data_IF_634565074758
#
_entry.id   IF_634565074758
#
_cell.length_a   1.000
_cell.length_b   1.000
_cell.length_c   1.000
_cell.angle_alpha   90.00
_cell.angle_beta   90.00
_cell.angle_gamma   90.00
#
_symmetry.space_group_name_H-M   'P 1'
#
loop_
_entity.id
_entity.type
_entity.pdbx_description
1 polymer ?
#
# COMPACT_ATOMS: atom_id res chain seq x y z
N UNK A 1 -7.65 20.56 2.85
CA UNK A 1 -7.06 21.28 3.60
C UNK A 1 -7.62 20.78 5.35
N UNK A 2 -6.90 21.01 6.04
CA UNK A 2 -7.30 20.84 7.30
C UNK A 2 -7.64 21.84 8.18
N UNK A 3 -8.72 22.36 8.73
CA UNK A 3 -8.84 23.70 9.56
C UNK A 3 -7.64 24.38 10.06
N UNK A 4 -6.43 23.63 10.96
CA UNK A 4 -5.82 23.84 11.37
C UNK A 4 -4.72 24.21 10.13
N UNK A 5 -4.59 23.77 9.04
CA UNK A 5 -3.09 23.90 8.41
C UNK A 5 -3.96 25.60 7.43
N UNK A 6 -5.34 25.65 7.36
CA UNK A 6 -5.73 26.94 6.85
C UNK A 6 -5.18 28.38 7.51
N UNK A 7 -5.93 27.75 8.98
CA UNK A 7 -5.33 28.70 10.05
C UNK A 7 -4.38 29.36 10.39
N UNK A 8 -3.18 28.33 10.57
CA UNK A 8 -2.02 28.59 10.12
C UNK A 8 -1.13 29.12 8.96
N UNK A 9 -1.45 29.00 7.82
CA UNK A 9 -1.55 29.84 6.15
C UNK A 9 -2.22 31.09 6.43
N UNK A 10 -3.13 31.36 6.65
CA UNK A 10 -3.50 33.14 7.25
C UNK A 10 -3.13 33.46 8.14
N UNK A 11 -2.72 33.25 9.03
CA UNK A 11 -1.79 33.64 10.06
C UNK A 11 -0.50 33.63 9.41
N UNK A 12 -0.03 32.99 8.78
CA UNK A 12 1.67 33.96 7.91
C UNK A 12 1.53 34.66 7.04
N UNK A 13 0.33 34.54 6.22
CA UNK A 13 -0.13 35.82 5.67
C UNK A 13 -0.37 37.49 5.99
N UNK A 14 -0.74 37.03 7.11
CA UNK A 14 -0.78 38.30 7.91
C UNK A 14 0.54 39.00 8.84
N UNK A 15 1.19 37.76 8.88
CA UNK A 15 2.82 37.76 9.59
C UNK A 15 3.69 39.38 9.18
N UNK A 16 3.69 40.31 10.11
CA UNK A 16 4.81 41.39 9.59
C UNK A 16 5.93 40.79 10.54
N UNK A 17 6.05 41.21 11.67
CA UNK A 17 6.46 40.57 13.05
C UNK A 17 6.27 39.07 13.39
N UNK A 18 7.71 38.50 13.32
CA UNK A 18 7.70 36.97 13.69
C UNK A 18 7.30 35.62 12.72
N UNK A 19 7.37 36.47 11.48
CA UNK A 19 6.84 35.78 10.27
C UNK A 19 7.56 34.28 9.74
N UNK A 20 8.44 34.66 10.74
CA UNK A 20 9.84 33.02 10.48
C UNK A 20 8.93 31.62 11.43
N UNK A 21 8.26 32.18 12.27
CA UNK A 21 7.62 31.31 13.60
C UNK A 21 6.08 31.50 13.16
N UNK A 22 5.59 32.28 12.21
CA UNK A 22 4.29 31.72 11.46
C UNK A 22 4.45 30.54 10.30
N UNK A 23 5.76 31.28 9.66
CA UNK A 23 6.45 30.26 8.41
C UNK A 23 6.03 28.85 9.14
N UNK A 24 6.58 28.47 10.64
CA UNK A 24 7.08 26.97 11.21
C UNK A 24 6.04 26.89 11.61
N UNK A 25 4.90 27.26 12.09
CA UNK A 25 3.55 27.04 12.50
C UNK A 25 2.74 26.30 10.96
N UNK A 26 3.04 27.02 9.69
CA UNK A 26 2.19 26.62 8.50
C UNK A 26 2.95 25.26 7.98
N UNK A 27 4.35 25.31 8.39
CA UNK A 27 5.25 23.93 8.10
C UNK A 27 5.17 22.41 8.86
N UNK A 28 4.89 23.10 9.85
CA UNK A 28 4.42 21.58 10.87
C UNK A 28 2.74 21.08 10.72
N UNK A 29 1.39 22.89 10.43
CA UNK A 29 0.46 21.97 9.88
C UNK A 29 0.04 21.72 9.00
N UNK A 30 0.97 21.41 7.99
CA UNK A 30 0.69 21.04 6.58
C UNK A 30 2.12 19.87 6.21
N UNK A 31 2.41 19.16 6.83
CA UNK A 31 3.12 17.81 7.33
C UNK A 31 2.66 16.79 6.98
N UNK A 32 2.89 16.05 6.35
CA UNK A 32 2.29 14.81 5.39
C UNK A 32 0.87 15.55 4.43
N UNK A 33 0.74 16.29 4.18
CA UNK A 33 0.17 16.77 2.87
C UNK A 33 0.60 16.30 1.69
N UNK A 34 -0.12 16.72 0.49
CA UNK A 34 0.41 16.27 -1.08
C UNK A 34 0.71 17.54 -1.26
N UNK A 35 1.72 17.49 -2.34
CA UNK A 35 2.39 18.83 -2.89
C UNK A 35 2.82 18.01 -4.05
N UNK A 36 2.92 19.16 -5.08
CA UNK A 36 3.48 18.75 -6.58
C UNK A 36 4.81 19.95 -6.57
N UNK A 37 5.52 19.88 -7.36
CA UNK A 37 6.77 20.68 -7.59
C UNK A 37 5.98 21.33 -9.27
N UNK A 38 6.76 22.18 -9.31
CA UNK A 38 6.09 23.06 -10.63
C UNK A 38 6.65 22.04 -12.09
N UNK A 39 7.02 21.01 -12.20
CA UNK A 39 7.06 20.36 -12.97
C UNK A 39 5.92 19.20 -13.07
N UNK A 40 4.76 19.26 -11.67
CA UNK A 40 3.92 18.39 -11.54
C UNK A 40 4.15 17.31 -10.92
N UNK A 41 5.80 16.83 -10.59
CA UNK A 41 5.65 15.80 -9.71
C UNK A 41 5.36 15.83 -8.43
N UNK A 42 4.55 14.88 -7.50
CA UNK A 42 4.11 14.35 -6.39
C UNK A 42 5.12 13.94 -5.48
N UNK A 43 5.05 15.10 -3.90
CA UNK A 43 6.05 14.69 -3.22
C UNK A 43 4.96 15.17 -1.79
N UNK A 44 5.38 14.78 -0.78
CA UNK A 44 5.35 15.17 0.35
C UNK A 44 6.47 14.86 1.78
N UNK A 45 6.07 16.01 2.52
CA UNK A 45 7.26 16.05 3.69
C UNK A 45 6.42 15.36 5.46
N UNK A 46 7.58 15.22 5.73
CA UNK A 46 7.45 14.72 7.35
C UNK A 46 8.72 15.63 7.90
N UNK A 47 8.73 15.88 9.42
CA UNK A 47 9.19 16.61 9.85
C UNK A 47 9.98 15.82 10.79
N UNK A 48 11.48 15.93 10.66
CA UNK A 48 12.49 14.89 11.01
C UNK A 48 12.34 14.93 12.86
N UNK A 49 12.33 14.23 13.47
CA UNK A 49 11.82 13.88 15.22
C UNK A 49 13.38 14.02 15.65
N UNK A 50 14.04 15.02 16.58
CA UNK A 50 15.07 15.04 17.50
C UNK A 50 15.10 13.60 18.28
N UNK A 51 16.33 13.77 19.11
CA UNK A 51 17.01 12.95 19.83
C UNK A 51 15.97 13.00 21.20
N UNK A 52 15.34 14.40 21.37
CA UNK A 52 14.11 14.54 22.62
C UNK A 52 12.82 14.48 22.43
N UNK A 53 12.58 13.57 21.08
CA UNK A 53 11.41 13.32 20.63
C UNK A 53 10.64 14.50 19.94
N UNK A 54 11.03 15.76 19.86
CA UNK A 54 10.37 16.51 19.59
C UNK A 54 10.93 17.03 17.73
N UNK A 55 9.79 17.34 17.28
CA UNK A 55 10.33 17.71 15.46
C UNK A 55 11.50 19.03 15.49
N UNK A 56 12.60 18.16 14.80
CA UNK A 56 12.93 19.43 14.67
C UNK A 56 13.29 20.32 13.44
N UNK A 57 13.61 21.46 13.19
CA UNK A 57 13.80 22.07 12.28
C UNK A 57 14.34 21.65 10.74
N UNK A 58 14.36 20.44 10.51
CA UNK A 58 14.46 19.63 9.33
C UNK A 58 13.26 19.06 8.51
N UNK A 59 12.76 19.52 7.15
CA UNK A 59 12.35 18.81 6.60
C UNK A 59 12.40 17.35 5.60
N UNK A 60 11.54 16.21 6.33
CA UNK A 60 12.16 14.66 5.21
C UNK A 60 11.43 14.89 4.11
N UNK A 61 12.13 15.35 3.15
CA UNK A 61 10.98 15.10 1.42
C UNK A 61 10.86 13.81 1.20
N UNK A 62 9.87 12.75 1.27
CA UNK A 62 9.35 12.07 0.95
C UNK A 62 9.43 11.89 -0.73
N UNK A 63 10.35 11.21 -1.39
CA UNK A 63 10.70 11.20 -3.16
C UNK A 63 11.09 9.75 -3.34
N UNK A 64 10.88 9.25 -4.72
CA UNK A 64 10.16 7.89 -4.90
C UNK A 64 11.83 6.58 -4.96
N UNK A 65 13.76 7.55 -4.63
CA UNK A 65 14.23 6.95 -4.91
C UNK A 65 15.04 7.18 -3.57
N UNK A 66 15.27 8.39 -3.18
CA UNK A 66 16.07 8.80 -1.86
C UNK A 66 15.16 9.78 -0.95
N UNK A 67 15.08 9.95 0.39
CA UNK A 67 14.40 11.12 0.58
C UNK A 67 15.60 12.13 1.24
N UNK A 68 14.91 13.12 0.55
CA UNK A 68 15.79 14.40 1.29
C UNK A 68 15.64 15.19 2.11
N UNK A 69 16.81 15.41 3.05
CA UNK A 69 16.90 16.48 4.18
C UNK A 69 16.65 17.97 3.71
N UNK A 70 16.21 18.97 3.46
CA UNK A 70 15.58 20.00 3.58
C UNK A 70 15.87 20.86 5.07
N UNK A 71 17.25 21.55 5.40
CA UNK A 71 17.65 22.62 6.47
C UNK A 71 16.53 23.55 6.97
N UNK A 72 16.14 24.22 7.57
CA UNK A 72 15.58 24.98 8.02
C UNK A 72 15.84 26.72 7.38
N UNK A 73 17.50 26.67 7.47
CA UNK A 73 17.82 27.76 6.73
C UNK A 73 17.92 27.70 5.33
N UNK A 74 17.39 27.12 4.65
CA UNK A 74 16.97 27.07 3.20
C UNK A 74 15.70 26.86 2.84
N UNK A 75 14.69 26.77 4.00
CA UNK A 75 13.13 27.10 3.96
C UNK A 75 13.19 28.73 4.32
N UNK A 76 14.15 28.92 5.19
CA UNK A 76 13.80 30.38 5.70
C UNK A 76 14.31 31.27 4.07
N UNK A 77 15.28 31.00 4.02
CA UNK A 77 16.09 31.87 2.78
C UNK A 77 14.94 31.99 1.56
N UNK A 78 14.73 31.17 1.15
CA UNK A 78 13.43 30.68 -0.06
C UNK A 78 12.48 31.62 0.67
N UNK A 79 11.64 31.75 1.67
CA UNK A 79 10.88 32.65 2.26
C UNK A 79 10.98 33.79 2.31
N UNK A 80 12.20 34.29 2.70
CA UNK A 80 12.82 35.56 2.27
C UNK A 80 12.55 36.49 1.17
N UNK A 81 13.22 35.52 0.16
CA UNK A 81 13.43 35.75 -1.03
C UNK A 81 11.75 35.89 -1.89
N UNK A 82 11.32 34.78 -1.65
CA UNK A 82 9.60 34.71 -1.91
C UNK A 82 8.89 36.14 -1.67
N UNK A 83 9.20 36.41 -0.42
CA UNK A 83 8.65 37.83 0.47
C UNK A 83 8.90 39.05 -0.31
N UNK A 84 10.38 39.02 -0.53
CA UNK A 84 10.58 39.92 -1.36
C UNK A 84 10.31 40.20 -2.39
N UNK A 85 10.51 39.17 -3.61
CA UNK A 85 9.72 39.68 -5.17
C UNK A 85 8.74 38.93 -5.57
N UNK A 86 7.69 38.43 -4.37
CA UNK A 86 6.46 38.07 -4.48
C UNK A 86 5.95 37.50 -5.57
N UNK A 87 6.71 37.38 -6.71
CA UNK A 87 6.22 36.58 -8.06
C UNK A 87 7.49 35.67 -8.70
N UNK A 88 7.78 34.75 -9.28
CA UNK A 88 8.63 33.80 -9.38
C UNK A 88 8.02 32.82 -10.43
N UNK A 89 8.73 33.08 -11.88
CA UNK A 89 8.56 32.03 -13.24
C UNK A 89 8.78 30.57 -12.55
N UNK A 90 9.68 30.36 -11.80
CA UNK A 90 10.26 29.18 -11.89
C UNK A 90 10.98 29.07 -9.93
N UNK A 91 11.32 27.68 -10.34
CA UNK A 91 12.22 27.47 -8.43
C UNK A 91 13.31 28.29 -8.50
N UNK A 92 14.27 28.22 -9.29
CA UNK A 92 15.86 28.78 -9.11
C UNK A 92 15.70 30.87 -9.28
N UNK A 93 14.55 31.06 -9.27
CA UNK A 93 14.15 32.31 -9.33
C UNK A 93 13.73 32.91 -7.76
N UNK A 94 14.24 32.09 -6.58
CA UNK A 94 14.28 32.13 -5.31
C UNK A 94 15.50 32.05 -5.00
N UNK A 95 16.51 31.89 -5.48
CA UNK A 95 17.79 31.67 -6.03
C UNK A 95 18.50 30.11 -5.50
N UNK A 96 19.98 29.85 -5.76
CA UNK A 96 20.73 28.83 -5.26
C UNK A 96 20.60 27.96 -4.16
N UNK A 97 19.07 27.94 -3.74
CA UNK A 97 19.19 26.98 -2.52
C UNK A 97 18.68 25.40 -2.52
N UNK A 98 19.40 24.79 -1.95
CA UNK A 98 19.61 23.32 -1.84
C UNK A 98 17.90 22.44 -1.87
N UNK A 99 17.64 22.04 -2.98
CA UNK A 99 15.80 21.97 -2.49
C UNK A 99 14.53 22.97 -2.95
N UNK A 100 15.25 24.02 -3.35
CA UNK A 100 14.18 24.60 -3.89
C UNK A 100 13.49 24.23 -4.64
N UNK A 101 13.49 23.09 -5.31
CA UNK A 101 12.79 22.26 -6.08
C UNK A 101 11.06 22.53 -5.36
N UNK A 102 11.54 22.02 -4.21
CA UNK A 102 10.55 21.43 -3.00
C UNK A 102 9.72 22.66 -2.13
N UNK A 103 10.88 23.62 -2.01
CA UNK A 103 10.08 24.49 -1.01
C UNK A 103 9.26 25.77 -2.24
N UNK A 104 9.06 25.74 -3.55
CA UNK A 104 8.79 26.99 -3.98
C UNK A 104 7.45 26.44 -4.37
N UNK A 105 6.89 25.33 -4.24
CA UNK A 105 5.83 24.99 -3.97
C UNK A 105 5.02 25.23 -2.88
N UNK A 106 5.97 25.10 -1.62
CA UNK A 106 4.88 24.95 -0.53
C UNK A 106 5.37 27.13 -0.48
N UNK A 107 5.71 27.93 -0.68
CA UNK A 107 5.69 29.33 -0.51
C UNK A 107 4.19 29.92 -1.63
N UNK A 108 4.46 29.07 -2.89
CA UNK A 108 3.18 28.97 -3.55
C UNK A 108 2.04 28.94 -2.69
N UNK A 109 1.75 27.64 -2.29
CA UNK A 109 0.75 26.80 -1.28
C UNK A 109 0.14 27.75 -0.12
N UNK A 110 1.27 28.45 0.25
CA UNK A 110 1.50 29.46 1.81
C UNK A 110 0.88 30.70 1.78
N UNK A 111 0.44 31.12 0.00
CA UNK A 111 0.62 32.62 -0.62
C UNK A 111 1.36 33.35 -0.46
N UNK A 112 2.47 33.05 -0.22
CA UNK A 112 3.72 33.94 0.02
C UNK A 112 4.20 34.34 -1.62
N UNK A 113 4.26 33.69 -2.19
CA UNK A 113 4.66 33.51 -3.89
C UNK A 113 3.18 33.56 -5.00
N UNK A 114 3.06 34.25 -5.69
CA UNK A 114 3.13 34.16 -6.83
C UNK A 114 3.73 33.42 -8.21
N UNK A 115 2.85 32.97 -8.86
CA UNK A 115 3.56 31.73 -10.05
C UNK A 115 2.63 32.00 -11.27
N UNK A 116 3.26 31.62 -12.51
CA UNK A 116 2.25 31.68 -13.92
C UNK A 116 1.36 30.76 -13.33
N UNK A 117 0.16 30.93 -14.37
CA UNK A 117 -0.78 30.12 -14.75
C UNK A 117 -0.56 28.63 -14.76
N UNK A 118 0.52 28.65 -16.10
CA UNK A 118 0.56 27.42 -15.93
C UNK A 118 1.66 26.25 -15.04
N UNK A 119 2.26 26.96 -14.59
CA UNK A 119 3.03 26.06 -13.26
C UNK A 119 2.19 26.08 -12.22
N UNK A 120 0.96 27.05 -11.67
CA UNK A 120 0.09 26.88 -10.66
C UNK A 120 -0.50 25.97 -11.00
N UNK A 121 -1.05 25.72 -12.65
CA UNK A 121 -1.88 24.50 -12.73
C UNK A 121 -1.26 23.07 -12.53
N UNK A 122 0.45 23.24 -12.70
CA UNK A 122 1.03 21.92 -12.14
C UNK A 122 1.20 21.44 -10.92
N UNK A 123 1.29 22.62 -10.30
CA UNK A 123 1.17 22.70 -8.80
C UNK A 123 -0.25 22.45 -7.76
N UNK A 124 -0.84 22.42 -9.00
CA UNK A 124 -2.15 23.00 -8.11
C UNK A 124 -3.07 21.05 -7.96
N UNK A 125 -3.28 20.98 -6.67
CA UNK A 125 -3.84 19.99 -6.54
C UNK A 125 -5.76 19.73 -7.10
N UNK A 126 -5.79 20.75 -7.86
CA UNK A 126 -7.80 21.19 -7.81
C UNK A 126 -7.62 19.99 -9.40
N UNK A 127 -8.02 18.44 -9.20
CA UNK A 127 -8.91 18.39 -9.99
C UNK A 127 -10.34 19.29 -10.31
N UNK A 128 -10.63 18.68 -11.78
CA UNK A 128 -11.80 19.98 -11.99
C UNK A 128 -12.65 19.81 -10.97
N UNK A 129 -13.25 20.66 -10.78
CA UNK A 129 -14.50 20.82 -9.52
C UNK A 129 -15.88 20.71 -9.84
N UNK A 130 -15.91 19.84 -11.43
CA UNK A 130 -17.24 20.03 -12.01
C UNK A 130 -17.45 18.15 -11.40
N UNK A 131 -16.55 17.40 -10.86
CA UNK A 131 -16.85 16.13 -10.96
C UNK A 131 -17.20 15.81 -9.00
N UNK A 132 -17.15 16.84 -8.15
CA UNK A 132 -17.26 16.66 -7.11
C UNK A 132 -18.58 16.24 -6.32
N UNK A 133 -19.92 16.85 -6.69
CA UNK A 133 -21.05 16.34 -6.25
C UNK A 133 -21.70 15.29 -6.67
N UNK A 134 -20.75 14.56 -8.17
CA UNK A 134 -21.57 12.99 -8.02
C UNK A 134 -20.43 11.73 -7.43
N UNK A 135 -18.99 12.55 -7.12
CA UNK A 135 -18.03 11.82 -6.80
C UNK A 135 -18.62 11.72 -4.61
N UNK A 136 -19.36 12.52 -3.86
CA UNK A 136 -19.55 12.73 -2.46
C UNK A 136 -21.01 11.06 -2.74
N UNK A 137 -21.55 11.55 -3.39
CA UNK A 137 -22.69 10.69 -3.66
C UNK A 137 -21.99 9.13 -4.30
N UNK A 138 -21.23 9.05 -4.81
CA UNK A 138 -20.43 7.65 -5.22
C UNK A 138 -19.12 6.60 -4.55
N UNK A 139 -18.94 7.87 -3.69
CA UNK A 139 -18.18 7.27 -2.31
C UNK A 139 -18.87 7.03 -1.34
N UNK A 140 -20.37 7.71 -0.68
CA UNK A 140 -21.23 7.13 -0.05
C UNK A 140 -21.74 5.49 -0.52
N UNK A 141 -21.97 5.41 -2.05
CA UNK A 141 -22.41 4.49 -2.40
C UNK A 141 -21.54 3.03 -2.14
N UNK A 142 -20.11 3.10 -2.22
CA UNK A 142 -18.88 2.74 -2.86
C UNK A 142 -18.41 2.13 -1.36
N UNK A 143 -18.82 2.72 0.04
CA UNK A 143 -18.25 2.17 1.25
C UNK A 143 -18.69 0.84 1.55
N UNK A 144 -18.25 0.25 1.96
CA UNK A 144 -18.79 -1.23 3.35
C UNK A 144 -19.74 -0.62 3.88
N UNK A 145 -20.93 -1.72 4.36
CA UNK A 145 -21.93 -1.36 5.32
C UNK A 145 -21.21 -1.66 6.99
N UNK A 146 -21.71 -0.81 7.41
CA UNK A 146 -21.34 -1.21 8.85
C UNK A 146 -22.40 -1.47 10.03
N UNK A 147 -21.43 -2.45 11.10
CA UNK A 147 -22.45 -2.78 11.76
C UNK A 147 -22.15 -3.11 13.35
N UNK A 148 -22.73 -3.54 14.19
CA UNK A 148 -21.69 -3.70 15.28
C UNK A 148 -21.11 -4.84 15.88
N UNK A 149 -20.12 -5.29 16.45
CA UNK A 149 -19.71 -6.51 16.96
C UNK A 149 -20.79 -7.51 17.09
N UNK A 150 -21.71 -6.99 18.39
CA UNK A 150 -22.65 -8.17 18.59
C UNK A 150 -23.62 -8.08 17.94
N UNK A 151 -24.26 -7.78 16.59
CA UNK A 151 -25.30 -8.02 15.59
C UNK A 151 -24.07 -9.06 14.58
N UNK A 152 -23.30 -9.31 14.96
CA UNK A 152 -22.28 -10.35 14.19
C UNK A 152 -21.90 -11.17 15.04
N UNK A 153 -22.35 -11.50 16.27
CA UNK A 153 -22.04 -13.11 17.21
C UNK A 153 -20.66 -12.35 17.95
N UNK A 154 -19.90 -11.23 18.12
CA UNK A 154 -18.68 -11.36 18.79
C UNK A 154 -19.16 -10.18 19.89
N UNK A 155 -18.55 -10.41 20.85
CA UNK A 155 -18.52 -9.90 21.74
C UNK A 155 -17.65 -8.36 21.57
N UNK A 156 -17.97 -6.96 22.13
CA UNK A 156 -17.14 -6.26 22.16
C UNK A 156 -16.08 -6.04 23.13
N UNK A 157 -16.21 -7.03 24.17
CA UNK A 157 -15.05 -7.35 25.05
C UNK A 157 -13.75 -8.05 24.34
N UNK A 158 -13.85 -8.98 23.64
CA UNK A 158 -12.98 -9.56 22.54
C UNK A 158 -12.08 -8.96 21.91
N UNK A 159 -12.61 -7.87 21.02
CA UNK A 159 -11.41 -6.38 20.31
C UNK A 159 -11.19 -5.74 21.32
N UNK A 160 -11.57 -5.49 22.82
CA UNK A 160 -10.84 -4.69 23.83
C UNK A 160 -9.76 -6.02 24.36
N UNK A 161 -10.06 -6.86 24.03
CA UNK A 161 -8.78 -8.07 24.45
C UNK A 161 -7.29 -7.90 23.45
N UNK A 162 -7.91 -8.26 22.18
CA UNK A 162 -7.04 -8.09 20.99
C UNK A 162 -6.40 -6.87 21.13
N UNK A 163 -6.75 -5.39 21.67
CA UNK A 163 -6.20 -4.13 21.79
C UNK A 163 -5.52 -4.04 22.59
N UNK A 164 -5.63 -4.62 23.80
CA UNK A 164 -4.75 -4.61 25.14
C UNK A 164 -3.67 -5.55 24.91
N UNK A 165 -3.90 -6.86 23.88
CA UNK A 165 -2.56 -7.52 23.99
C UNK A 165 -1.86 -7.15 22.90
N UNK A 166 -2.06 -6.46 21.88
CA UNK A 166 -1.04 -5.69 20.87
C UNK A 166 -0.78 -4.42 21.42
N UNK A 167 -1.23 -3.83 22.57
CA UNK A 167 -0.40 -3.20 23.45
C UNK A 167 0.46 -3.46 24.52
N UNK A 168 0.11 -4.38 24.94
CA UNK A 168 0.74 -5.41 25.91
C UNK A 168 2.03 -5.65 25.31
N UNK A 169 2.06 -6.43 23.78
CA UNK A 169 3.18 -6.85 22.82
C UNK A 169 3.90 -5.61 22.76
N UNK A 170 3.41 -4.69 22.72
CA UNK A 170 4.18 -3.36 21.78
C UNK A 170 4.18 -3.65 20.38
N UNK A 171 2.90 -3.84 19.89
CA UNK A 171 2.94 -3.66 18.25
C UNK A 171 1.90 -2.69 18.40
N UNK A 172 2.75 -1.62 17.30
CA UNK A 172 2.61 -0.38 16.53
C UNK A 172 1.44 -0.68 16.03
N UNK A 173 -0.04 -0.52 16.09
CA UNK A 173 -0.97 -0.35 14.96
C UNK A 173 -1.64 1.19 14.58
N UNK A 174 -1.41 0.90 13.28
CA UNK A 174 -2.03 2.34 12.45
C UNK A 174 -3.51 2.26 12.09
N UNK A 175 -3.89 0.92 11.79
CA UNK A 175 -5.76 0.92 10.99
C UNK A 175 -5.79 -0.40 11.61
N UNK A 176 -7.03 -0.86 12.02
CA UNK A 176 -7.54 -2.24 11.95
C UNK A 176 -8.86 -1.79 11.19
N UNK A 177 -9.21 -3.24 10.72
CA UNK A 177 -11.06 -3.24 10.24
C UNK A 177 -11.02 -4.83 10.48
N UNK A 178 -12.19 -5.21 11.23
CA UNK A 178 -12.82 -6.39 11.62
C UNK A 178 -14.48 -6.63 10.45
N UNK A 179 -14.32 -7.76 9.78
CA UNK A 179 -15.17 -7.83 9.00
C UNK A 179 -16.06 -9.17 9.33
N UNK A 180 -17.35 -9.45 9.30
CA UNK A 180 -17.56 -10.59 8.95
C UNK A 180 -19.32 -9.80 8.19
N UNK A 181 -19.50 -11.35 7.42
CA UNK A 181 -20.79 -10.95 6.19
C UNK A 181 -20.61 -10.13 5.35
N UNK A 182 -18.85 -9.61 4.96
CA UNK A 182 -19.05 -8.78 4.30
C UNK A 182 -19.40 -7.07 4.90
N UNK A 183 -19.66 -7.07 6.11
CA UNK A 183 -19.93 -5.58 6.76
C UNK A 183 -18.97 -5.77 7.91
N UNK A 184 -18.66 -4.62 7.91
CA UNK A 184 -17.16 -4.15 9.16
C UNK A 184 -18.14 -3.87 10.32
N UNK A 185 -17.66 -4.38 10.94
CA UNK A 185 -18.17 -4.40 12.73
C UNK A 185 -17.15 -3.85 13.70
N UNK A 186 -16.23 -3.49 13.22
CA UNK A 186 -14.94 -2.36 14.21
C UNK A 186 -13.76 -2.01 12.80
N UNK A 187 -13.66 -0.95 13.35
CA UNK A 187 -12.56 0.23 12.40
C UNK A 187 -12.30 1.06 13.58
N UNK A 188 -10.61 1.01 13.51
CA UNK A 188 -10.02 2.21 14.20
C UNK A 188 -8.56 2.28 13.53
N UNK A 189 -8.29 3.80 13.69
CA UNK A 189 -7.36 4.64 12.97
C UNK A 189 -6.84 5.04 13.91
N UNK A 190 -5.14 4.80 14.66
CA UNK A 190 -4.40 6.03 15.46
C UNK A 190 -3.91 6.71 15.25
N UNK A 191 -4.31 8.08 15.62
CA UNK A 191 -3.12 9.30 15.23
C UNK A 191 -1.63 9.31 14.97
N UNK A 192 -1.32 9.20 14.26
CA UNK A 192 -1.78 10.69 13.37
C UNK A 192 -2.36 10.18 12.31
N UNK A 193 -2.81 9.11 12.08
CA UNK A 193 -3.22 8.26 10.67
C UNK A 193 -4.57 8.48 10.78
N UNK A 194 -5.33 8.92 9.37
CA UNK A 194 -7.02 8.75 9.28
C UNK A 194 -7.31 7.45 8.25
N UNK A 195 -8.64 7.76 7.81
CA UNK A 195 -9.43 6.57 7.38
C UNK A 195 -8.90 7.39 5.59
N UNK A 196 -8.67 8.53 5.34
CA UNK A 196 -8.46 9.11 3.71
C UNK A 196 -7.30 8.91 3.51
N UNK A 197 -6.08 8.79 4.32
CA UNK A 197 -4.60 8.35 3.76
C UNK A 197 -4.38 7.07 3.40
N UNK A 198 -3.79 6.87 2.49
CA UNK A 198 -3.34 5.84 1.06
C UNK A 198 -1.88 5.73 2.17
N UNK A 199 -1.96 4.12 2.59
CA UNK A 199 -0.93 3.21 3.33
C UNK A 199 -0.24 2.22 2.12
N UNK A 200 0.87 2.60 2.04
CA UNK A 200 1.99 1.04 1.31
C UNK A 200 1.76 0.16 1.92
N UNK A 201 1.23 -1.13 1.15
CA UNK A 201 1.02 -2.48 1.53
C UNK A 201 2.09 -3.01 1.29
N UNK A 202 3.54 -2.94 1.06
CA UNK A 202 4.39 -3.79 1.15
C UNK A 202 4.05 -5.24 0.18
N UNK A 203 4.79 -6.10 0.58
CA UNK A 203 4.46 -7.16 -0.21
C UNK A 203 2.47 -7.54 0.06
N UNK A 204 2.19 -7.29 0.25
CA UNK A 204 0.15 -7.46 -0.13
C UNK A 204 -0.14 -6.82 -1.35
N UNK A 205 0.77 -6.06 -2.04
CA UNK A 205 0.83 -6.11 -3.39
C UNK A 205 0.36 -7.13 -4.45
N UNK A 206 1.46 -8.15 -3.89
CA UNK A 206 1.40 -9.23 -4.23
C UNK A 206 0.03 -10.17 -5.11
N UNK A 207 -0.89 -9.83 -4.41
CA UNK A 207 -1.91 -10.71 -3.82
C UNK A 207 -2.78 -9.39 -5.01
N UNK A 208 -2.16 -8.19 -5.27
CA UNK A 208 -2.89 -7.62 -6.41
C UNK A 208 -2.77 -7.70 -7.86
N UNK A 209 -1.55 -8.26 -7.85
CA UNK A 209 -0.75 -8.78 -8.93
C UNK A 209 -0.92 -10.20 -9.49
N UNK A 210 -1.37 -11.10 -8.64
CA UNK A 210 -1.64 -11.99 -8.55
C UNK A 210 -3.19 -12.26 -9.46
N UNK A 211 -3.98 -11.11 -8.57
CA UNK A 211 -5.39 -11.24 -9.55
C UNK A 211 -5.35 -10.71 -11.02
N UNK A 212 -4.26 -10.16 -11.31
CA UNK A 212 -3.87 -9.10 -12.16
C UNK A 212 -3.98 -10.29 -13.38
N UNK A 213 -3.13 -11.24 -12.73
CA UNK A 213 -2.74 -12.80 -13.93
C UNK A 213 -3.66 -13.26 -13.94
N UNK A 214 -4.44 -13.59 -13.00
CA UNK A 214 -6.19 -14.90 -12.99
C UNK A 214 -6.50 -13.65 -14.30
N UNK A 215 -7.04 -12.25 -14.03
CA UNK A 215 -7.71 -11.98 -14.99
C UNK A 215 -7.14 -12.19 -16.56
N UNK A 216 -5.87 -12.10 -16.62
CA UNK A 216 -5.01 -12.29 -18.20
C UNK A 216 -5.45 -13.76 -18.10
N UNK A 217 -5.00 -14.72 -17.21
CA UNK A 217 -5.41 -15.88 -17.76
C UNK A 217 -6.75 -16.32 -18.14
N UNK A 218 -8.03 -16.11 -17.42
CA UNK A 218 -9.46 -15.74 -17.92
C UNK A 218 -9.69 -15.24 -19.52
N UNK A 219 -9.35 -14.08 -19.24
CA UNK A 219 -9.02 -13.61 -20.82
C UNK A 219 -8.21 -13.91 -21.96
N UNK A 220 -7.30 -14.99 -21.41
CA UNK A 220 -6.36 -15.78 -22.67
C UNK A 220 -5.25 -15.23 -23.09
N UNK A 221 -4.71 -14.12 -22.53
CA UNK A 221 -4.04 -13.16 -22.73
C UNK A 221 -2.29 -13.71 -22.14
N UNK A 222 -2.42 -14.67 -21.39
CA UNK A 222 -1.73 -15.30 -20.95
C UNK A 222 -1.72 -16.67 -20.46
N UNK A 223 -0.86 -17.36 -20.12
CA UNK A 223 -1.04 -18.87 -19.74
C UNK A 223 0.11 -18.86 -18.48
N UNK A 224 -0.68 -20.03 -17.64
CA UNK A 224 0.14 -20.38 -16.27
C UNK A 224 1.28 -21.10 -16.33
N UNK A 225 1.11 -21.82 -17.71
CA UNK A 225 1.90 -22.81 -18.33
C UNK A 225 3.20 -22.30 -18.95
N UNK A 226 2.63 -20.95 -19.16
CA UNK A 226 3.60 -20.62 -20.59
C UNK A 226 5.37 -20.11 -19.33
N UNK A 227 6.04 -20.43 -20.61
CA UNK A 227 7.48 -20.38 -20.45
C UNK A 227 7.84 -19.14 -20.04
N UNK A 228 8.46 -18.63 -19.28
CA UNK A 228 8.97 -17.23 -18.81
C UNK A 228 10.41 -16.89 -19.80
N UNK A 229 10.91 -18.29 -20.66
CA UNK A 229 11.89 -18.01 -21.92
C UNK A 229 11.31 -18.13 -23.02
N UNK A 230 10.25 -17.88 -23.50
CA UNK A 230 9.22 -17.51 -24.58
C UNK A 230 8.39 -16.31 -24.15
N UNK A 231 8.76 -15.77 -23.45
CA UNK A 231 8.10 -13.74 -23.34
C UNK A 231 9.16 -13.34 -23.26
N UNK A 232 10.65 -13.74 -22.68
CA UNK A 232 11.65 -12.90 -23.06
C UNK A 232 12.92 -13.64 -23.57
N UNK A 233 12.52 -13.67 -24.85
CA UNK A 233 13.52 -14.14 -25.84
C UNK A 233 15.05 -13.51 -25.89
N UNK A 234 14.90 -12.03 -25.62
CA UNK A 234 15.85 -11.61 -25.86
C UNK A 234 17.01 -11.41 -24.96
N UNK A 235 16.22 -11.38 -23.65
CA UNK A 235 16.98 -11.44 -22.38
C UNK A 235 17.67 -12.79 -22.15
N UNK A 236 16.35 -14.02 -22.43
CA UNK A 236 16.54 -15.28 -21.98
C UNK A 236 18.12 -16.01 -22.97
N UNK A 237 18.75 -15.39 -24.34
CA UNK A 237 19.58 -15.64 -24.88
C UNK A 237 21.14 -15.19 -24.19
N UNK A 238 20.84 -14.29 -23.31
CA UNK A 238 22.17 -14.22 -22.43
C UNK A 238 22.14 -14.38 -21.27
N UNK A 239 21.05 -14.75 -20.84
CA UNK A 239 21.35 -15.64 -19.42
C UNK A 239 21.96 -17.03 -19.59
N UNK A 240 22.79 -17.83 -18.28
CA UNK A 240 22.94 -19.07 -18.55
C UNK A 240 22.33 -20.13 -18.78
N UNK A 241 22.93 -20.87 -19.86
CA UNK A 241 21.90 -22.11 -20.51
C UNK A 241 21.73 -22.76 -19.10
N UNK A 242 20.19 -23.10 -18.68
CA UNK A 242 20.40 -23.66 -17.69
C UNK A 242 18.97 -24.98 -18.24
N UNK A 243 18.87 -26.33 -17.94
CA UNK A 243 17.89 -26.68 -18.09
C UNK A 243 16.59 -26.33 -17.17
N UNK A 244 16.72 -25.87 -15.92
CA UNK A 244 16.01 -25.41 -14.64
C UNK A 244 15.22 -23.81 -15.26
N UNK A 245 15.90 -22.78 -16.20
CA UNK A 245 15.71 -22.07 -16.91
C UNK A 245 14.26 -22.16 -17.88
N UNK A 246 14.43 -23.04 -19.00
CA UNK A 246 13.39 -23.57 -19.55
C UNK A 246 12.63 -24.20 -19.30
N UNK A 247 12.26 -24.54 -18.04
CA UNK A 247 11.21 -25.32 -17.43
C UNK A 247 10.51 -24.10 -16.73
N UNK A 248 11.08 -22.51 -16.50
CA UNK A 248 10.16 -22.05 -15.37
C UNK A 248 9.08 -20.84 -16.10
N UNK A 249 8.02 -21.36 -14.89
CA UNK A 249 6.55 -21.05 -15.86
C UNK A 249 6.17 -19.89 -15.29
N UNK A 250 5.12 -18.97 -15.75
CA UNK A 250 4.29 -18.41 -14.49
C UNK A 250 3.62 -19.06 -13.60
N UNK A 251 2.95 -20.07 -13.69
CA UNK A 251 2.70 -20.65 -12.46
C UNK A 251 3.94 -20.68 -11.27
N UNK A 252 5.06 -20.93 -12.10
CA UNK A 252 6.29 -21.18 -10.65
C UNK A 252 6.63 -19.85 -9.48
N UNK A 253 6.62 -18.59 -10.82
CA UNK A 253 6.20 -17.33 -10.35
C UNK A 253 5.63 -16.75 -8.98
N UNK A 254 4.17 -17.14 -9.57
CA UNK A 254 3.40 -17.61 -8.42
C UNK A 254 3.23 -17.96 -7.22
N UNK A 255 4.09 -19.46 -7.33
CA UNK A 255 3.77 -19.90 -6.01
C UNK A 255 5.11 -19.60 -5.59
N UNK A 256 6.14 -19.29 -6.02
CA UNK A 256 7.43 -18.92 -4.88
C UNK A 256 8.26 -19.82 -5.40
N UNK A 257 8.08 -20.79 -6.24
CA UNK A 257 8.80 -21.96 -6.47
C UNK A 257 10.48 -21.95 -7.91
N UNK A 258 10.28 -20.41 -7.53
CA UNK A 258 11.53 -20.28 -9.02
C UNK A 258 12.44 -21.19 -9.10
N UNK A 259 13.01 -21.58 -7.85
CA UNK A 259 14.26 -22.89 -8.01
C UNK A 259 15.48 -21.69 -7.78
N UNK A 260 15.63 -20.66 -8.35
CA UNK A 260 16.64 -19.62 -7.70
C UNK A 260 16.98 -19.59 -6.46
N UNK A 261 18.42 -19.48 -6.16
CA UNK A 261 18.90 -19.71 -4.97
C UNK A 261 18.54 -18.16 -3.85
N UNK A 262 18.37 -17.43 -4.84
CA UNK A 262 18.45 -15.80 -4.12
C UNK A 262 17.57 -14.63 -5.12
N UNK A 263 17.54 -13.38 -4.69
CA UNK A 263 16.69 -12.61 -5.41
C UNK A 263 17.47 -11.67 -5.91
N UNK A 264 17.49 -11.06 -7.18
CA UNK A 264 18.76 -10.31 -7.74
C UNK A 264 18.84 -9.09 -7.32
N UNK A 265 17.47 -8.18 -6.70
CA UNK A 265 17.00 -6.92 -6.14
C UNK A 265 18.26 -6.31 -5.16
N UNK A 266 18.92 -7.08 -4.47
CA UNK A 266 19.92 -6.91 -3.71
C UNK A 266 21.52 -6.32 -3.91
N UNK A 267 21.37 -6.71 -5.74
CA UNK A 267 22.16 -6.03 -5.97
C UNK A 267 22.58 -5.01 -6.89
N UNK A 268 23.78 -4.07 -6.74
CA UNK A 268 23.93 -2.48 -7.12
C UNK A 268 23.18 -2.56 -8.90
N UNK A 269 22.15 -1.61 -9.30
CA UNK A 269 21.85 -1.43 -10.44
C UNK A 269 20.81 -2.81 -11.26
N UNK A 270 20.76 -3.66 -10.74
CA UNK A 270 19.68 -4.80 -10.59
C UNK A 270 18.28 -3.78 -11.40
N UNK A 271 17.57 -2.88 -10.85
CA UNK A 271 16.64 -2.49 -11.34
C UNK A 271 16.62 -2.08 -12.95
N UNK A 272 18.01 -1.52 -13.25
CA UNK A 272 18.47 -1.33 -14.17
C UNK A 272 17.93 -1.78 -15.73
N UNK A 273 17.99 -3.36 -15.65
CA UNK A 273 17.91 -4.42 -16.29
C UNK A 273 17.14 -5.56 -15.53
N UNK A 274 16.10 -5.47 -14.84
CA UNK A 274 15.64 -6.11 -13.57
C UNK A 274 15.70 -7.53 -14.42
N UNK A 275 14.85 -7.72 -15.45
CA UNK A 275 14.25 -8.55 -16.50
C UNK A 275 15.52 -9.81 -16.22
N UNK A 276 16.63 -9.04 -16.99
CA UNK A 276 18.11 -9.88 -17.38
C UNK A 276 18.74 -10.03 -16.10
N UNK A 277 18.27 -9.58 -15.05
CA UNK A 277 19.43 -9.85 -13.67
C UNK A 277 18.37 -10.89 -13.12
N UNK A 278 16.77 -10.70 -12.99
CA UNK A 278 16.07 -12.28 -12.78
C UNK A 278 16.32 -13.57 -13.43
N UNK A 279 16.54 -13.63 -14.45
CA UNK A 279 17.10 -14.92 -15.40
C UNK A 279 18.30 -14.90 -15.03
N UNK A 280 19.03 -14.31 -14.93
CA UNK A 280 21.28 -14.76 -14.60
C UNK A 280 21.61 -15.25 -13.18
N UNK A 281 20.18 -14.96 -12.56
CA UNK A 281 19.82 -15.83 -11.01
C UNK A 281 20.16 -17.01 -10.71
N UNK A 282 21.34 -17.62 -10.27
CA UNK A 282 21.70 -19.40 -10.48
C UNK A 282 20.55 -20.31 -9.38
N UNK A 283 19.99 -20.85 -10.36
CA UNK A 283 19.34 -22.58 -9.77
C UNK A 283 20.10 -23.05 -8.95
N UNK A 284 19.49 -23.42 -8.04
CA UNK A 284 19.80 -24.28 -7.05
C UNK A 284 19.07 -25.52 -6.89
N UNK A 285 17.13 -25.22 -7.12
CA UNK A 285 16.46 -26.52 -7.06
C UNK A 285 15.75 -26.99 -8.51
N UNK A 286 15.12 -27.45 -8.66
CA UNK A 286 13.88 -27.69 -9.76
C UNK A 286 13.23 -26.57 -9.69
N UNK A 287 12.63 -25.64 -10.63
CA UNK A 287 11.37 -25.03 -10.95
C UNK A 287 10.02 -25.75 -10.03
N UNK A 288 9.24 -25.30 -9.10
CA UNK A 288 8.34 -25.99 -8.90
C UNK A 288 8.01 -26.79 -7.52
N UNK A 289 9.46 -27.08 -7.09
CA UNK A 289 9.43 -28.21 -6.10
C UNK A 289 10.24 -27.60 -4.35
N UNK A 290 10.76 -26.54 -4.85
CA UNK A 290 10.57 -25.95 -3.20
C UNK A 290 10.49 -24.28 -3.25
N UNK A 291 9.97 -24.31 -2.09
CA UNK A 291 9.41 -22.72 -1.87
C UNK A 291 10.45 -21.93 -1.29
N UNK A 292 10.53 -20.82 -1.94
CA UNK A 292 11.73 -19.33 -1.86
C UNK A 292 11.15 -18.47 -1.85
N UNK A 293 10.93 -17.44 -1.32
CA UNK A 293 10.00 -16.11 -1.10
C UNK A 293 11.16 -15.43 -2.19
N UNK A 294 10.88 -15.09 -3.15
CA UNK A 294 11.51 -14.39 -4.00
C UNK A 294 10.62 -13.00 -4.53
N UNK A 295 10.80 -11.75 -4.28
CA UNK A 295 9.88 -10.64 -4.95
C UNK A 295 10.30 -10.51 -6.02
N UNK A 296 11.32 -10.77 -6.61
CA UNK A 296 11.52 -10.77 -8.66
C UNK A 296 10.87 -12.10 -9.44
N UNK A 297 10.40 -12.45 -8.70
CA UNK A 297 9.67 -13.44 -8.93
C UNK A 297 7.59 -13.19 -9.40
N UNK A 298 7.79 -11.90 -8.58
CA UNK A 298 5.83 -11.01 -8.74
C UNK A 298 6.39 -10.38 -9.35
N UNK A 299 7.82 -9.67 -9.60
CA UNK A 299 8.24 -8.53 -10.42
C UNK A 299 8.20 -9.19 -12.04
N UNK A 300 8.70 -10.26 -12.34
CA UNK A 300 8.42 -10.91 -13.09
C UNK A 300 6.77 -11.40 -14.36
N UNK A 301 5.99 -11.47 -12.82
CA UNK A 301 4.45 -11.38 -12.98
C UNK A 301 3.94 -10.31 -14.05
N UNK A 302 4.40 -8.89 -13.54
CA UNK A 302 4.62 -7.85 -13.93
C UNK A 302 5.05 -7.01 -15.18
N UNK A 303 6.18 -7.69 -15.49
CA UNK A 303 7.14 -7.91 -16.93
C UNK A 303 6.58 -8.66 -17.29
N UNK A 304 5.96 -9.36 -17.65
CA UNK A 304 4.79 -10.92 -18.48
C UNK A 304 4.19 -9.76 -18.71
N UNK A 305 3.11 -9.43 -18.13
CA UNK A 305 1.78 -8.14 -18.49
C UNK A 305 2.22 -7.60 -19.22
N UNK A 306 3.43 -6.51 -18.99
CA UNK A 306 4.33 -5.83 -20.03
C UNK A 306 4.11 -6.32 -21.22
N UNK A 307 5.04 -7.35 -21.18
CA UNK A 307 5.46 -8.15 -22.80
C UNK A 307 4.11 -8.60 -23.57
N UNK A 308 3.19 -8.63 -23.00
CA UNK A 308 1.69 -8.85 -23.91
C UNK A 308 0.72 -7.28 -23.94
N UNK A 309 1.75 -5.94 -23.97
CA UNK A 309 1.25 -5.09 -24.16
C UNK A 309 0.07 -4.68 -22.70
N UNK A 310 0.36 -4.96 -21.85
CA UNK A 310 -0.72 -4.62 -20.72
C UNK A 310 0.07 -4.31 -19.13
N UNK A 311 -0.36 -2.99 -19.39
CA UNK A 311 0.79 -2.11 -18.40
C UNK A 311 -0.71 -2.68 -16.44
N UNK A 312 0.49 -3.10 -15.80
CA UNK A 312 -0.27 -3.73 -14.64
C UNK A 312 -1.57 -3.11 -13.63
N UNK A 313 -0.88 -1.68 -13.55
CA UNK A 313 -1.92 -0.71 -12.67
C UNK A 313 -3.17 -0.07 -13.36
N UNK A 314 -2.46 -0.14 -14.62
CA UNK A 314 -3.87 0.48 -15.74
C UNK A 314 -5.18 -0.73 -15.41
N UNK A 315 -4.17 -2.10 -15.89
CA UNK A 315 -5.39 -3.25 -15.71
C UNK A 315 -5.97 -3.52 -14.58
N UNK A 316 -5.44 -3.01 -14.32
CA UNK A 316 -6.21 -3.74 -12.36
C UNK A 316 -7.00 -2.27 -11.93
N UNK A 317 -6.59 -0.94 -12.69
CA UNK A 317 -7.94 -0.12 -12.66
C UNK A 317 -9.27 -0.64 -13.56
N UNK A 318 -8.53 -0.66 -14.54
CA UNK A 318 -10.06 -0.96 -15.45
C UNK A 318 -10.74 -2.22 -15.13
N UNK A 319 -10.30 -3.18 -15.09
CA UNK A 319 -10.89 -4.21 -14.68
C UNK A 319 -11.13 -5.06 -12.90
N UNK A 320 -10.37 -4.43 -12.25
CA UNK A 320 -10.82 -4.86 -11.03
C UNK A 320 -11.17 -3.53 -9.84
N UNK A 321 -9.94 -2.93 -9.96
CA UNK A 321 -10.15 -1.26 -9.18
C UNK A 321 -11.63 -0.81 -9.12
N UNK A 322 -11.92 0.18 -10.21
CA UNK A 322 -13.10 0.49 -10.10
C UNK A 322 -14.19 -0.03 -10.36
N UNK A 323 -14.20 -1.23 -10.42
CA UNK A 323 -15.64 -2.17 -10.58
C UNK A 323 -15.86 -2.19 -9.06
N UNK A 324 -14.72 -2.29 -7.79
CA UNK A 324 -14.91 -2.16 -6.87
C UNK A 324 -14.40 -0.80 -5.78
N UNK A 325 -14.76 0.48 -6.39
CA UNK A 325 -15.26 1.54 -6.33
C UNK A 325 -13.66 1.80 -5.25
N UNK A 326 -12.63 0.98 -6.00
CA UNK A 326 -11.64 1.70 -5.16
C UNK A 326 -10.38 2.55 -6.26
N UNK A 327 -10.23 3.88 -5.91
CA UNK A 327 -9.70 5.37 -6.78
C UNK A 327 -8.17 5.38 -5.78
N UNK A 328 -7.69 6.60 -6.22
CA UNK A 328 -6.73 6.91 -5.77
C UNK A 328 -5.56 6.58 -5.64
N UNK A 329 -5.15 5.00 -5.81
CA UNK A 329 -4.27 4.07 -5.89
C UNK A 329 -3.10 4.44 -5.95
N UNK A 330 -2.02 4.23 -6.06
CA UNK A 330 -0.39 4.28 -6.79
C UNK A 330 0.29 3.18 -6.67
N UNK A 331 1.34 2.83 -7.64
CA UNK A 331 2.18 1.66 -7.30
C UNK A 331 4.11 2.11 -8.50
N UNK A 332 4.66 1.65 -7.58
CA UNK A 332 5.96 2.26 -7.92
C UNK A 332 6.68 1.56 -9.17
N UNK A 333 7.02 2.36 -9.95
CA UNK A 333 7.12 1.89 -11.15
C UNK A 333 9.14 1.32 -11.42
N UNK A 334 9.19 0.52 -12.21
CA UNK A 334 11.21 0.52 -11.88
C UNK A 334 11.51 1.50 -13.20
N UNK A 335 12.68 1.76 -13.36
CA UNK A 335 13.32 3.01 -14.36
C UNK A 335 12.67 3.10 -16.02
N UNK A 336 12.56 1.71 -16.43
CA UNK A 336 11.42 1.28 -17.46
C UNK A 336 10.22 1.66 -17.76
N UNK A 337 9.48 1.62 -16.31
CA UNK A 337 8.10 2.39 -16.52
C UNK A 337 7.15 0.81 -16.08
N UNK A 338 7.86 -0.34 -15.66
CA UNK A 338 7.23 -1.21 -15.11
C UNK A 338 6.97 -1.37 -13.60
N UNK A 339 5.54 -1.53 -13.35
CA UNK A 339 5.02 -1.98 -11.98
C UNK A 339 6.11 -3.03 -10.82
N UNK A 340 6.12 -2.51 -10.14
CA UNK A 340 7.52 -3.30 -8.97
C UNK A 340 6.79 -4.99 -9.08
N UNK A 341 5.45 -4.76 -9.00
CA UNK A 341 4.22 -6.08 -8.74
C UNK A 341 4.51 -6.52 -7.17
N UNK A 342 5.60 -6.48 -6.65
CA UNK A 342 6.20 -7.37 -5.43
C UNK A 342 5.99 -6.39 -4.44
N UNK A 343 5.93 -5.25 -4.58
CA UNK A 343 5.63 -4.00 -3.58
C UNK A 343 5.04 -2.78 -4.26
N UNK A 344 4.99 -2.09 -3.33
CA UNK A 344 4.95 -0.11 -3.70
C UNK A 344 3.55 0.01 -4.21
N UNK A 345 2.65 -1.01 -4.22
CA UNK A 345 1.13 0.00 -3.91
C UNK A 345 0.96 0.20 -2.70
N UNK A 346 -0.32 1.35 -3.09
CA UNK A 346 -0.59 2.20 -1.71
C UNK A 346 -2.49 2.44 -1.88
N UNK A 347 -2.82 2.10 -0.92
CA UNK A 347 -4.40 1.86 -0.80
C UNK A 347 -4.42 2.34 0.21
N UNK A 348 -6.03 2.79 0.72
CA UNK A 348 -6.62 3.02 1.84
C UNK A 348 -7.13 1.35 2.41
N UNK A 349 -7.22 1.56 4.00
CA UNK A 349 -7.36 0.30 4.68
C UNK A 349 -8.79 -0.50 4.33
N UNK A 350 -9.74 0.34 3.87
CA UNK A 350 -11.07 0.02 3.24
C UNK A 350 -10.97 -0.92 2.27
N UNK A 351 -10.01 -0.58 1.26
CA UNK A 351 -9.38 -1.22 -0.33
C UNK A 351 -8.47 -2.82 0.15
N UNK A 352 -8.10 -2.46 1.22
CA UNK A 352 -7.69 -4.10 1.74
C UNK A 352 -8.80 -5.01 1.51
N UNK A 353 -9.92 -4.42 2.70
CA UNK A 353 -10.20 -5.14 2.68
C UNK A 353 -11.94 -5.57 1.75
N UNK A 354 -12.05 -4.48 0.63
CA UNK A 354 -12.57 -4.89 -0.65
C UNK A 354 -11.88 -6.35 -0.90
N UNK A 355 -10.37 -6.13 -1.06
CA UNK A 355 -9.44 -7.53 -1.56
C UNK A 355 -9.91 -8.41 -0.91
N UNK A 356 -10.28 -8.80 0.48
CA UNK A 356 -10.41 -9.83 1.27
C UNK A 356 -12.19 -10.07 0.93
N UNK A 357 -12.69 -9.64 0.48
CA UNK A 357 -14.10 -9.74 -0.03
C UNK A 357 -13.99 -10.25 -1.12
N UNK A 358 -13.47 -9.44 -1.96
CA UNK A 358 -12.95 -10.25 -3.60
C UNK A 358 -12.87 -11.78 -3.25
N UNK A 359 -11.83 -12.02 -2.28
CA UNK A 359 -11.46 -13.48 -2.60
C UNK A 359 -12.07 -14.76 -1.29
N UNK A 360 -12.96 -14.01 -0.34
CA UNK A 360 -13.57 -14.76 -0.07
C UNK A 360 -14.84 -15.07 -1.05
N UNK A 361 -15.21 -14.42 -1.41
CA UNK A 361 -16.12 -14.69 -2.46
C UNK A 361 -15.77 -14.96 -3.94
N UNK A 362 -14.70 -15.69 -3.76
CA UNK A 362 -13.79 -16.27 -4.86
C UNK A 362 -13.99 -16.00 -6.34
N UNK A 363 -13.74 -14.46 -6.28
CA UNK A 363 -13.37 -13.28 -7.13
C UNK A 363 -14.24 -12.72 -7.95
N UNK A 364 -15.56 -12.61 -7.14
CA UNK A 364 -17.00 -12.33 -7.34
C UNK A 364 -16.96 -10.76 -6.78
N UNK A 365 -17.44 -10.03 -7.35
CA UNK A 365 -17.98 -8.47 -6.49
C UNK A 365 -19.26 -8.01 -6.95
N UNK A 366 -19.77 -7.83 -6.40
CA UNK A 366 -21.43 -7.40 -6.19
C UNK A 366 -22.41 -8.26 -6.94
N UNK A 367 -22.26 -9.54 -7.46
CA UNK A 367 -22.69 -10.67 -8.30
C UNK A 367 -22.04 -10.80 -9.54
N UNK A 368 -21.03 -9.64 -10.35
CA UNK A 368 -20.33 -9.66 -11.10
C UNK A 368 -18.85 -10.51 -11.11
N UNK A 369 -18.63 -11.52 -11.67
CA UNK A 369 -16.98 -12.23 -12.04
C UNK A 369 -16.42 -11.31 -12.29
N UNK A 370 -15.35 -11.07 -11.78
CA UNK A 370 -14.17 -10.09 -11.79
C UNK A 370 -12.70 -10.48 -12.14
N UNK A 371 -12.68 -12.27 -11.41
CA UNK A 371 -11.65 -12.78 -11.17
C UNK A 371 -11.97 -14.06 -11.84
N UNK A 372 -11.18 -15.15 -12.78
CA UNK A 372 -12.18 -16.60 -12.79
C UNK A 372 -12.34 -17.27 -11.26
N UNK A 373 -13.28 -17.81 -11.05
CA UNK A 373 -13.11 -18.62 -9.73
C UNK A 373 -12.23 -19.50 -9.25
N UNK A 374 -12.49 -20.27 -10.91
CA UNK A 374 -11.38 -21.66 -10.48
C UNK A 374 -9.61 -20.98 -9.84
N UNK A 375 -9.63 -19.85 -10.35
CA UNK A 375 -8.36 -19.31 -10.08
C UNK A 375 -7.96 -18.58 -9.21
N UNK A 376 -9.15 -18.27 -8.42
CA UNK A 376 -8.83 -17.23 -6.66
C UNK A 376 -9.21 -18.71 -6.09
N UNK A 377 -10.08 -19.86 -6.63
CA UNK A 377 -9.88 -20.68 -5.36
C UNK A 377 -8.60 -21.81 -5.74
N UNK A 378 -7.52 -21.88 -6.56
CA UNK A 378 -6.40 -22.16 -6.39
C UNK A 378 -5.57 -21.10 -6.01
N UNK A 379 -5.25 -19.94 -5.91
CA UNK A 379 -4.78 -19.18 -5.38
C UNK A 379 -4.46 -18.96 -4.05
N UNK A 380 -5.89 -19.50 -3.29
CA UNK A 380 -6.21 -18.73 -1.61
C UNK A 380 -6.15 -20.65 -1.37
N UNK A 381 -6.05 -21.39 -1.80
CA UNK A 381 -5.17 -22.67 -1.47
C UNK A 381 -3.47 -23.44 -1.34
N UNK A 382 -3.15 -24.50 -0.26
CA UNK A 382 -1.69 -24.62 -0.65
C UNK A 382 -1.69 -25.44 -2.15
N UNK A 383 -0.46 -24.82 -2.83
CA UNK A 383 -0.35 -25.08 -3.87
C UNK A 383 1.16 -25.63 -3.67
N UNK A 384 1.94 -25.23 -2.47
CA UNK A 384 3.70 -25.86 -2.07
C UNK A 384 3.64 -25.53 -0.60
N UNK A 385 4.25 -26.16 0.04
CA UNK A 385 4.82 -26.26 1.24
C UNK A 385 5.64 -25.42 1.34
N UNK A 386 5.43 -24.10 2.47
CA UNK A 386 6.40 -23.09 2.84
C UNK A 386 7.43 -23.14 4.10
N UNK A 387 7.33 -24.79 4.77
CA UNK A 387 7.81 -25.01 6.12
C UNK A 387 7.45 -26.40 6.49
N UNK A 388 7.57 -26.56 7.24
CA UNK A 388 7.16 -27.64 8.58
C UNK A 388 6.52 -27.35 9.90
N UNK A 389 6.91 -26.02 10.61
CA UNK A 389 6.26 -25.88 11.39
C UNK A 389 4.80 -25.53 11.55
N UNK A 390 4.20 -26.48 12.21
CA UNK A 390 2.55 -26.17 12.95
C UNK A 390 2.49 -24.35 13.07
N UNK A 391 3.18 -24.18 14.13
CA UNK A 391 2.86 -23.16 14.68
C UNK A 391 2.97 -22.23 14.04
N UNK A 392 3.76 -21.67 13.14
CA UNK A 392 4.37 -20.70 11.94
C UNK A 392 2.97 -20.45 11.22
N UNK A 393 2.75 -19.30 10.68
CA UNK A 393 1.60 -19.51 9.97
C UNK A 393 2.66 -18.56 8.17
N UNK A 394 3.62 -18.73 8.87
CA UNK A 394 4.60 -19.08 7.41
C UNK A 394 5.13 -20.22 6.87
N UNK A 395 4.40 -21.42 7.67
CA UNK A 395 5.06 -22.56 7.30
C UNK A 395 3.83 -23.52 6.85
N UNK A 396 1.96 -22.98 6.57
CA UNK A 396 1.20 -23.87 6.71
C UNK A 396 1.21 -24.11 5.23
N UNK A 397 2.05 -23.33 4.06
CA UNK A 397 1.62 -23.39 3.14
C UNK A 397 1.46 -21.92 2.17
N UNK A 398 1.52 -22.05 0.69
CA UNK A 398 1.38 -21.39 -0.11
C UNK A 398 0.90 -21.37 -1.02
N UNK A 399 -0.41 -20.21 -2.07
CA UNK A 399 -0.65 -20.51 -3.11
C UNK A 399 -0.15 -19.76 -3.90
N UNK A 400 -1.19 -18.54 -4.83
CA UNK A 400 -1.01 -17.55 -6.29
C UNK A 400 -0.47 -16.22 -4.84
N UNK A 401 0.94 -15.99 -4.72
CA UNK A 401 1.15 -14.83 -3.89
C UNK A 401 -0.06 -14.62 -2.78
N UNK A 402 -0.41 -15.82 -1.96
CA UNK A 402 -0.98 -15.70 -1.04
C UNK A 402 -1.11 -16.96 -0.29
N UNK A 403 -0.26 -15.97 1.51
CA UNK A 403 -0.15 -17.25 2.60
C UNK A 403 -1.09 -18.25 3.20
N UNK A 404 -1.13 -19.64 3.29
CA UNK A 404 -1.95 -20.21 4.02
C UNK A 404 -1.84 -19.78 5.67
N UNK A 405 -2.27 -19.95 6.66
CA UNK A 405 -2.49 -19.55 8.12
C UNK A 405 -3.02 -21.09 8.76
N UNK A 406 -2.47 -21.06 10.10
CA UNK A 406 -3.18 -21.49 10.94
C UNK A 406 -4.92 -21.49 10.78
N UNK A 407 -5.30 -22.62 11.63
CA UNK A 407 -6.96 -22.54 11.64
C UNK A 407 -7.75 -22.47 10.19
N UNK A 408 -7.21 -22.59 9.12
CA UNK A 408 -7.80 -22.57 7.66
C UNK A 408 -7.76 -20.79 7.00
N UNK A 409 -7.62 -20.33 7.73
CA UNK A 409 -7.42 -18.82 6.85
C UNK A 409 -6.56 -19.12 5.93
N UNK A 410 -6.34 -17.64 5.14
CA UNK A 410 -5.02 -17.42 4.33
C UNK A 410 -5.20 -15.87 4.38
N UNK A 411 -4.19 -15.89 3.71
CA UNK A 411 -3.87 -14.09 3.81
C UNK A 411 -2.85 -13.28 3.02
N UNK A 412 -3.74 -12.11 2.18
CA UNK A 412 -2.21 -11.32 1.86
C UNK A 412 -1.84 -10.28 2.92
N UNK A 413 -0.08 -10.74 2.81
CA UNK A 413 0.79 -10.52 3.61
C UNK A 413 2.11 -9.25 3.04
N UNK A 414 1.96 -8.34 3.91
CA UNK A 414 3.32 -7.71 3.89
C UNK A 414 4.06 -6.78 5.01
N UNK A 415 5.03 -6.27 4.88
CA UNK A 415 6.22 -6.07 5.83
C UNK A 415 5.67 -5.40 7.03
N UNK A 416 5.70 -5.38 8.49
CA UNK A 416 5.21 -4.88 9.39
C UNK A 416 4.27 -4.50 9.79
N UNK A 417 3.38 -5.79 9.45
CA UNK A 417 1.76 -6.46 9.71
C UNK A 417 0.99 -5.66 9.26
N UNK A 418 1.13 -5.70 7.88
CA UNK A 418 -0.06 -4.95 6.39
C UNK A 418 -0.45 -6.42 6.30
N UNK A 419 -1.98 -6.80 6.60
CA UNK A 419 -2.43 -7.95 6.28
C UNK A 419 -3.92 -7.49 6.38
N UNK A 420 -4.18 -8.92 5.07
CA UNK A 420 -5.82 -9.04 4.96
C UNK A 420 -5.90 -10.50 5.22
N UNK A 421 -5.80 -11.19 6.01
CA UNK A 421 -6.56 -12.50 6.64
C UNK A 421 -8.10 -12.69 6.69
N UNK A 422 -8.04 -13.65 5.56
CA UNK A 422 -9.36 -13.81 5.46
C UNK A 422 -9.67 -15.57 6.03
N UNK A 423 -10.96 -15.51 6.32
CA UNK A 423 -11.28 -16.92 7.36
C UNK A 423 -12.63 -17.25 6.65
N UNK A 424 -12.83 -18.47 6.04
CA UNK A 424 -14.14 -18.57 4.94
C UNK A 424 -15.32 -19.52 6.25
N UNK A 425 -14.45 -19.95 7.37
CA UNK A 425 -15.48 -20.73 7.71
C UNK A 425 -16.22 -20.11 8.75
N UNK A 426 -15.45 -19.00 9.10
CA UNK A 426 -16.45 -18.18 9.99
C UNK A 426 -16.87 -16.98 9.36
N UNK A 427 -16.60 -16.49 7.86
CA UNK A 427 -16.90 -15.64 6.76
C UNK A 427 -16.29 -14.31 7.38
N UNK A 428 -15.37 -14.44 8.52
CA UNK A 428 -14.77 -12.90 8.72
C UNK A 428 -12.84 -12.91 7.93
N UNK A 429 -13.23 -11.36 7.90
CA UNK A 429 -11.83 -10.27 7.47
C UNK A 429 -10.81 -9.87 8.40
N UNK A 430 -9.44 -9.92 8.63
CA UNK A 430 -8.99 -9.17 9.27
C UNK A 430 -8.15 -8.27 8.13
N UNK A 431 -8.19 -6.57 8.62
CA UNK A 431 -7.56 -6.00 8.04
C UNK A 431 -6.62 -5.31 8.87
N UNK A 432 -5.25 -5.03 8.31
CA UNK A 432 -4.21 -4.88 9.33
C UNK A 432 -3.53 -3.35 8.83
N UNK A 433 -3.07 -2.66 9.36
CA UNK A 433 -1.86 -2.04 9.05
C UNK A 433 -1.02 -1.39 10.48
N UNK A 434 0.31 -1.96 10.17
CA UNK A 434 1.26 -1.63 11.57
C UNK A 434 2.34 -1.46 11.36
N UNK A 435 2.76 -1.13 12.45
CA UNK A 435 4.46 -0.53 12.37
C UNK A 435 5.29 -1.57 13.24
N UNK A 436 5.02 -3.05 13.02
CA UNK A 436 6.03 -4.02 13.61
C UNK A 436 6.65 -4.65 13.37
N UNK A 437 7.84 -5.21 13.97
CA UNK A 437 8.24 -6.37 13.62
C UNK A 437 7.89 -7.85 13.89
N UNK A 438 7.35 -7.57 15.66
CA UNK A 438 6.53 -9.11 15.95
C UNK A 438 5.10 -9.23 14.76
N UNK A 439 4.98 -9.37 13.53
CA UNK A 439 4.11 -9.21 12.70
C UNK A 439 3.26 -10.94 12.96
N UNK A 440 4.13 -11.91 14.09
CA UNK A 440 3.84 -12.89 14.11
C UNK A 440 2.54 -12.79 16.00
N UNK A 441 2.75 -11.69 16.22
CA UNK A 441 2.13 -11.27 17.68
C UNK A 441 0.80 -10.95 16.82
N UNK A 442 0.84 -10.03 16.22
CA UNK A 442 -0.81 -9.61 15.65
C UNK A 442 -1.86 -10.90 15.22
N UNK A 443 -1.35 -11.83 14.46
CA UNK A 443 -1.60 -13.15 13.97
C UNK A 443 -2.18 -14.11 15.13
N UNK A 444 -1.20 -14.15 15.96
CA UNK A 444 -1.52 -14.83 17.16
C UNK A 444 -2.57 -13.79 18.16
N UNK A 445 -2.39 -12.83 18.36
CA UNK A 445 -3.46 -12.20 19.45
C UNK A 445 -4.99 -12.14 18.50
N UNK A 446 -5.03 -11.79 16.79
CA UNK A 446 -6.38 -12.04 16.41
C UNK A 446 -6.86 -13.45 16.71
N UNK A 447 -5.80 -14.83 16.43
CA UNK A 447 -6.53 -15.59 16.59
C UNK A 447 -7.60 -16.56 17.70
N UNK A 448 -6.22 -16.01 19.13
CA UNK A 448 -6.57 -16.24 20.34
C UNK A 448 -8.27 -15.69 20.79
N UNK A 449 -8.05 -13.97 20.19
CA UNK A 449 -8.85 -13.60 20.88
C UNK A 449 -10.25 -13.08 20.10
N UNK A 450 -10.32 -13.11 18.64
CA UNK A 450 -11.02 -13.02 18.23
C UNK A 450 -11.81 -13.98 17.19
N UNK A 451 -11.18 -14.46 16.70
CA UNK A 451 -10.82 -15.50 15.37
C UNK A 451 -11.95 -16.50 15.77
N UNK A 452 -12.08 -17.60 16.80
CA UNK A 452 -12.65 -18.77 17.24
C UNK A 452 -13.64 -18.10 18.20
N UNK A 453 -14.16 -16.95 18.59
CA UNK A 453 -15.40 -16.73 19.67
C UNK A 453 -16.36 -15.84 19.13
N UNK A 454 -16.55 -15.85 17.72
CA UNK A 454 -17.72 -15.67 17.05
C UNK A 454 -18.79 -16.44 16.94
N UNK A 455 -20.16 -16.32 17.59
CA UNK A 455 -21.23 -16.73 17.78
C UNK A 455 -22.13 -17.02 16.78
N UNK A 456 -22.97 -17.80 16.70
CA UNK A 456 -23.56 -17.87 14.93
C UNK A 456 -24.73 -17.29 14.88
N UNK A 457 -25.42 -16.45 16.29
CA UNK A 457 -26.46 -15.47 16.37
C UNK A 457 -25.73 -14.10 17.14
N UNK A 458 -26.34 -13.62 16.53
CA UNK A 458 -26.13 -12.06 17.65
C UNK A 458 -26.28 -12.18 19.02
N UNK A 459 -25.02 -11.67 19.66
CA UNK A 459 -25.17 -11.43 21.24
C UNK A 459 -25.58 -10.35 22.04
N UNK A 460 -25.72 -10.20 23.34
CA UNK A 460 -26.26 -9.04 24.15
C UNK A 460 -25.20 -7.62 23.58
N UNK A 461 -25.78 -6.68 23.81
CA UNK A 461 -24.86 -5.46 23.82
C UNK A 461 -23.75 -4.97 24.83
N UNK A 462 -22.99 -4.45 24.76
CA UNK A 462 -22.21 -4.58 26.26
C UNK A 462 -21.38 -2.74 25.60
N UNK A 463 -22.25 -2.23 26.21
CA UNK A 463 -22.52 -0.54 25.90
C UNK A 463 -21.04 0.09 26.62
N UNK A 464 -20.31 -0.33 27.88
CA UNK A 464 -20.22 -0.12 28.59
C UNK A 464 -18.12 -0.66 28.16
N UNK A 465 -18.35 -1.88 27.50
CA UNK A 465 -17.54 -2.34 26.55
C UNK A 465 -16.64 -1.66 25.39
N UNK A 466 -18.44 -0.68 25.15
CA UNK A 466 -17.79 -0.18 23.27
C UNK A 466 -17.44 1.00 23.17
N UNK A 467 -17.84 1.60 24.96
CA UNK A 467 -17.28 3.10 24.98
C UNK A 467 -15.53 3.24 25.52
N UNK A 468 -15.56 1.73 25.79
CA UNK A 468 -14.05 1.77 26.26
C UNK A 468 -13.51 1.24 25.00
N UNK A 469 -13.59 1.01 23.72
CA UNK A 469 -13.58 1.01 22.76
C UNK A 469 -13.22 1.91 21.68
N UNK A 470 -13.79 3.04 21.88
CA UNK A 470 -14.06 4.08 21.45
C UNK A 470 -13.12 4.94 22.11
N UNK A 471 -12.69 4.79 22.89
CA UNK A 471 -11.20 5.56 23.99
C UNK A 471 -10.01 5.06 23.69
N UNK A 472 -10.11 3.91 22.76
CA UNK A 472 -8.67 3.41 22.79
C UNK A 472 -8.34 3.87 20.84
#
# INVERSE_FOLDING_TARGET
>A
MTNEAEAAIQALQGASENAEEALWRAVVACQGMPFRTATGLPFTYCLKIGQNGQPNRELLIDRREKSKTLSWSSVCLAFRRAREIGYADRPKALGDIRGVSYVYPLMWRFGVLRVPEIVEKNMSLTLEFGFFRDLKEAETMNQLMRTTPEEMGLHSQNILKLLERLEKENISVVSMMLLRHNQVLYEAYWPPYTQEQLRTVYSLSKTFTAMAIGIAVGEGKIRLDERIVDLFPEQAKNAPDSPQLQMLTIRHLLMMSTGQGSEPFHQENAWDDAISAFLREPFVDTPGETFRYNTGATYMLSAALKQRGIDLEEYLREKLLTPMGITGTRWIRDPNGICTGGFGFSLHPEDIAKLGILLMQSGRWNGQQLVPEWYVREATTRQISSGDDPNSDWAQGYGYQIWQCRHGAFRADGMYGQFCVVHPATDTILVTNCLTQNMGGVLNAYFDEVLMKYESDAVADEPEVTEQLRQK
#
